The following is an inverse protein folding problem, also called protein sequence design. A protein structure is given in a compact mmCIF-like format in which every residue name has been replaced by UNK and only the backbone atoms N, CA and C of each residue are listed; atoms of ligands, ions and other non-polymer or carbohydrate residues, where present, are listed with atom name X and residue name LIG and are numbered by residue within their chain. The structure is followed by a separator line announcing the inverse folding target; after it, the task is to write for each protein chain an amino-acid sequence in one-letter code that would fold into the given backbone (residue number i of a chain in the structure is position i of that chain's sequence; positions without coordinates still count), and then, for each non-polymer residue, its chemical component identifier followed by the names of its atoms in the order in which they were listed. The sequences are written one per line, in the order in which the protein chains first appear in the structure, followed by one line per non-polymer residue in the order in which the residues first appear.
data_IF_854774814518
#
_entry.id   IF_854774814518
#
_cell.length_a   1.000
_cell.length_b   1.000
_cell.length_c   1.000
_cell.angle_alpha   90.00
_cell.angle_beta   90.00
_cell.angle_gamma   90.00
#
_symmetry.space_group_name_H-M   'P 1'
#
loop_
_entity.id
_entity.type
_entity.pdbx_description
1 polymer ?
#
# COMPACT_ATOMS: atom_id res chain seq x y z
N UNK A 1 -25.34 -14.30 6.70
CA UNK A 1 -23.84 -14.88 5.81
C UNK A 1 -23.72 -13.89 4.76
N UNK A 2 -24.36 -13.33 3.76
CA UNK A 2 -24.20 -12.30 3.01
C UNK A 2 -23.54 -11.09 3.16
N UNK A 3 -24.31 -10.74 4.72
CA UNK A 3 -24.15 -9.95 5.50
C UNK A 3 -22.84 -9.47 6.59
N UNK A 4 -22.39 -10.99 7.04
CA UNK A 4 -21.30 -11.00 7.68
C UNK A 4 -20.26 -11.30 6.58
N UNK A 5 -20.60 -11.87 5.25
CA UNK A 5 -18.91 -12.00 4.06
C UNK A 5 -19.00 -10.54 3.75
N UNK A 6 -19.95 -9.52 3.62
CA UNK A 6 -19.50 -8.56 3.37
C UNK A 6 -18.44 -7.71 4.12
N UNK A 7 -19.41 -7.54 5.42
CA UNK A 7 -18.49 -7.24 6.64
C UNK A 7 -17.30 -7.90 6.35
N UNK A 8 -16.73 -8.96 6.66
CA UNK A 8 -15.27 -9.60 6.90
C UNK A 8 -14.83 -9.22 5.21
N UNK A 9 -15.10 -8.81 4.23
CA UNK A 9 -14.66 -7.95 3.43
C UNK A 9 -14.15 -6.76 3.26
N UNK A 10 -15.28 -6.06 3.78
CA UNK A 10 -14.91 -4.52 3.67
C UNK A 10 -13.83 -4.34 5.16
N UNK A 11 -14.15 -5.24 6.35
CA UNK A 11 -12.95 -5.24 6.97
C UNK A 11 -11.65 -5.36 6.75
N UNK A 12 -11.49 -6.60 6.23
CA UNK A 12 -10.06 -6.91 5.17
C UNK A 12 -9.43 -6.15 4.19
N UNK A 13 -10.66 -5.36 4.00
CA UNK A 13 -10.09 -4.20 2.63
C UNK A 13 -9.68 -2.67 3.78
N UNK A 14 -10.79 -2.76 4.88
CA UNK A 14 -10.41 -1.58 5.58
C UNK A 14 -8.65 -1.64 6.27
N UNK A 15 -8.50 -2.57 6.40
CA UNK A 15 -7.28 -3.16 7.41
C UNK A 15 -6.33 -2.87 6.49
N UNK A 16 -6.44 -3.31 5.07
CA UNK A 16 -4.91 -2.88 3.92
C UNK A 16 -5.11 -1.72 4.11
N UNK A 17 -6.18 -0.85 3.84
CA UNK A 17 -6.09 0.23 3.36
C UNK A 17 -5.69 1.52 4.24
N UNK A 18 -6.26 1.35 5.54
CA UNK A 18 -5.75 1.97 6.63
C UNK A 18 -3.95 1.21 6.81
N UNK A 19 -3.32 0.53 6.95
CA UNK A 19 -2.14 0.19 7.29
C UNK A 19 -1.33 0.86 5.39
N UNK A 20 -1.40 0.85 4.70
CA UNK A 20 -1.38 1.12 3.37
C UNK A 20 -1.21 3.06 3.71
N UNK A 21 -2.16 3.02 4.07
CA UNK A 21 -2.53 5.06 4.72
C UNK A 21 -1.15 5.22 5.50
N UNK A 22 -1.16 4.53 6.30
CA UNK A 22 -0.07 5.13 7.65
C UNK A 22 1.28 4.47 7.44
N UNK A 23 1.35 3.81 6.53
CA UNK A 23 3.03 3.75 6.08
C UNK A 23 2.95 5.18 5.12
N UNK A 24 1.57 5.16 3.83
CA UNK A 24 2.32 6.62 3.43
C UNK A 24 2.23 7.92 4.17
N UNK A 25 1.76 7.72 5.09
CA UNK A 25 1.80 9.17 6.26
C UNK A 25 3.53 9.17 7.00
N UNK A 26 3.92 8.31 7.02
CA UNK A 26 5.46 7.82 7.52
C UNK A 26 6.61 8.46 6.35
N UNK A 27 5.94 8.05 5.14
CA UNK A 27 6.65 8.46 3.91
C UNK A 27 6.63 9.66 3.42
N UNK A 28 5.33 10.61 3.56
CA UNK A 28 5.24 11.86 3.40
C UNK A 28 6.18 12.37 4.53
N UNK A 29 5.74 12.22 5.81
CA UNK A 29 6.23 12.49 6.86
C UNK A 29 8.08 13.19 6.73
N UNK A 30 8.66 11.94 6.31
CA UNK A 30 10.33 11.73 5.70
C UNK A 30 10.49 12.77 4.65
N UNK A 31 9.70 13.16 3.42
CA UNK A 31 9.75 13.84 2.21
C UNK A 31 9.72 15.35 2.91
N UNK A 32 8.88 15.32 3.70
CA UNK A 32 8.10 16.97 4.21
C UNK A 32 9.97 17.24 5.24
N UNK A 33 9.97 16.10 5.88
CA UNK A 33 11.26 16.82 7.03
C UNK A 33 12.54 16.83 5.81
N UNK A 34 12.74 16.14 5.39
CA UNK A 34 13.89 16.05 4.12
C UNK A 34 13.81 17.13 3.39
N UNK A 35 12.66 17.65 2.70
CA UNK A 35 12.45 18.93 2.01
C UNK A 35 12.59 20.40 3.09
N UNK A 36 12.18 20.61 4.51
CA UNK A 36 12.54 21.58 5.56
C UNK A 36 13.88 22.29 5.24
N UNK A 37 14.58 20.67 5.36
CA UNK A 37 16.03 20.70 5.86
C UNK A 37 17.07 21.43 4.39
N UNK A 38 16.24 21.48 3.07
CA UNK A 38 16.84 21.09 1.79
C UNK A 38 16.57 22.28 1.19
N UNK A 39 17.60 23.77 0.97
CA UNK A 39 17.09 25.19 0.85
C UNK A 39 17.27 25.21 -0.67
N UNK A 40 16.02 25.51 -1.16
CA UNK A 40 15.69 25.71 -2.57
C UNK A 40 14.16 25.65 -3.00
N UNK A 41 14.26 26.44 -4.16
CA UNK A 41 12.59 26.33 -4.83
C UNK A 41 11.41 25.16 -4.51
N UNK A 42 10.74 25.03 -3.81
CA UNK A 42 9.58 23.54 -3.96
C UNK A 42 8.77 24.07 -5.27
N UNK A 43 9.28 23.11 -6.19
CA UNK A 43 8.13 23.11 -7.14
C UNK A 43 7.46 21.78 -7.08
N UNK A 44 6.18 22.40 -6.75
CA UNK A 44 5.22 21.68 -6.44
C UNK A 44 4.30 20.55 -6.94
N UNK A 45 4.23 20.76 -8.36
CA UNK A 45 4.18 19.41 -9.25
C UNK A 45 5.44 18.81 -9.24
N UNK A 46 6.43 18.61 -9.22
CA UNK A 46 7.63 17.44 -8.90
C UNK A 46 7.76 16.93 -7.47
N UNK A 47 6.89 17.94 -6.36
CA UNK A 47 6.45 17.00 -5.19
C UNK A 47 5.65 16.01 -5.17
N UNK A 48 4.31 16.58 -5.60
CA UNK A 48 3.05 15.70 -5.88
C UNK A 48 3.29 14.41 -6.93
N UNK A 49 3.96 14.70 -7.41
CA UNK A 49 4.38 13.50 -8.54
C UNK A 49 5.16 12.41 -7.40
N UNK A 50 6.11 12.67 -6.57
CA UNK A 50 7.15 12.01 -5.59
C UNK A 50 5.96 11.67 -4.62
N UNK A 51 5.11 12.33 -4.48
CA UNK A 51 4.37 11.66 -3.23
C UNK A 51 3.18 11.14 -3.65
N UNK A 52 3.06 11.11 -4.52
CA UNK A 52 2.14 10.26 -5.81
C UNK A 52 2.67 8.70 -5.57
N UNK A 53 3.67 8.77 -5.83
CA UNK A 53 4.23 7.45 -6.44
C UNK A 53 4.66 6.76 -5.21
N UNK A 54 5.02 7.32 -4.25
CA UNK A 54 5.41 7.20 -2.67
C UNK A 54 4.14 6.61 -2.10
N UNK A 55 3.11 7.49 -2.29
CA UNK A 55 1.40 6.75 -1.91
C UNK A 55 1.03 5.18 -2.37
N UNK A 56 1.33 4.96 -3.96
CA UNK A 56 1.42 3.91 -4.83
C UNK A 56 2.08 2.96 -3.97
N UNK A 57 3.28 3.09 -3.84
CA UNK A 57 4.44 2.18 -3.21
C UNK A 57 3.94 1.89 -1.80
N UNK A 58 3.63 2.87 -1.18
CA UNK A 58 2.96 2.72 0.12
C UNK A 58 2.14 1.39 0.42
N UNK A 59 0.85 1.55 -0.63
CA UNK A 59 -0.16 0.41 -0.97
C UNK A 59 0.43 -1.04 -1.22
N UNK A 60 1.55 -0.58 -2.23
CA UNK A 60 2.31 -2.18 -3.21
C UNK A 60 2.27 -2.48 -1.66
N UNK A 61 3.81 -2.02 -0.78
CA UNK A 61 4.31 -2.74 0.58
C UNK A 61 3.08 -3.21 1.46
N UNK A 62 1.87 -2.58 1.64
CA UNK A 62 0.42 -3.34 2.25
C UNK A 62 0.50 -4.03 2.00
N UNK A 63 0.11 -4.09 1.05
CA UNK A 63 -0.85 -5.29 -0.02
C UNK A 63 0.62 -6.71 0.19
N UNK A 64 1.99 -6.61 0.61
CA UNK A 64 2.62 -7.85 0.29
C UNK A 64 2.73 -7.64 1.46
N UNK A 65 2.53 -6.87 2.61
CA UNK A 65 2.37 -7.02 3.49
C UNK A 65 1.64 -7.97 4.26
N UNK A 66 0.34 -7.35 3.65
CA UNK A 66 -1.23 -8.39 4.00
C UNK A 66 -0.85 -9.92 3.50
N UNK A 67 -0.15 -10.23 2.24
CA UNK A 67 0.04 -11.54 1.97
C UNK A 67 0.83 -12.38 2.69
N UNK A 68 1.24 -11.84 3.54
CA UNK A 68 2.73 -12.52 4.84
C UNK A 68 1.82 -12.71 5.79
N UNK A 69 1.33 -11.28 6.45
CA UNK A 69 0.63 -11.07 7.53
C UNK A 69 -0.57 -11.91 8.02
N UNK A 70 -1.28 -12.13 7.10
CA UNK A 70 -2.67 -12.91 6.84
C UNK A 70 -2.83 -14.29 7.32
N UNK A 71 -1.73 -15.13 6.92
CA UNK A 71 -1.22 -16.68 7.26
C UNK A 71 -0.87 -16.36 8.21
N UNK A 72 -0.08 -15.63 8.95
CA UNK A 72 0.20 -15.29 10.52
C UNK A 72 -0.64 -15.69 11.24
N UNK A 73 -1.64 -14.37 11.30
CA UNK A 73 -2.63 -13.80 11.84
C UNK A 73 -3.53 -15.17 12.05
N UNK A 74 -3.96 -15.70 11.57
CA UNK A 74 -5.08 -17.31 10.62
C UNK A 74 -4.36 -18.19 11.64
N UNK A 75 -3.21 -18.44 11.76
CA UNK A 75 -2.49 -19.57 12.60
C UNK A 75 -2.74 -19.40 13.97
N UNK A 76 -3.07 -18.00 14.52
CA UNK A 76 -3.18 -17.75 15.82
C UNK A 76 -4.58 -17.59 16.36
N UNK A 77 -5.44 -17.33 15.38
CA UNK A 77 -6.82 -17.53 15.62
C UNK A 77 -7.58 -18.08 15.05
N UNK A 78 -8.36 -19.18 16.38
CA UNK A 78 -9.15 -20.20 15.91
C UNK A 78 -10.42 -20.29 15.62
N UNK A 79 -10.95 -19.04 15.93
CA UNK A 79 -12.54 -18.40 15.36
C UNK A 79 -12.25 -17.74 14.05
N UNK A 80 -10.96 -17.04 13.53
CA UNK A 80 -11.23 -16.14 12.85
C UNK A 80 -10.64 -16.21 11.13
N UNK A 81 -10.64 -17.42 10.74
CA UNK A 81 -10.15 -17.68 9.44
C UNK A 81 -10.26 -17.55 8.53
N UNK A 82 -12.12 -17.30 8.41
CA UNK A 82 -13.06 -16.97 7.20
C UNK A 82 -12.43 -15.30 7.19
N UNK A 83 -12.01 -14.58 8.14
CA UNK A 83 -11.75 -13.07 7.92
C UNK A 83 -10.22 -12.92 7.40
N UNK A 84 -9.46 -13.67 7.64
CA UNK A 84 -8.12 -13.61 7.46
C UNK A 84 -7.75 -14.56 5.70
N UNK A 85 -8.43 -15.52 5.70
CA UNK A 85 -8.65 -15.75 4.05
C UNK A 85 -9.19 -14.47 3.32
N UNK A 86 -10.07 -14.30 3.95
CA UNK A 86 -10.58 -12.81 2.84
C UNK A 86 -9.40 -11.56 3.02
N UNK A 87 -9.39 -11.51 3.88
CA UNK A 87 -7.84 -10.81 3.97
C UNK A 87 -7.03 -10.77 3.38
N UNK A 88 -6.41 -12.34 2.73
CA UNK A 88 -5.78 -12.66 2.04
C UNK A 88 -5.81 -12.18 0.26
N UNK A 89 -6.69 -13.15 0.35
CA UNK A 89 -7.48 -13.20 -1.27
C UNK A 89 -6.82 -11.52 -1.69
N UNK A 90 -7.93 -10.72 -0.65
CA UNK A 90 -7.97 -9.10 -0.94
C UNK A 90 -6.39 -8.91 -1.53
N UNK A 91 -5.47 -9.18 -0.25
CA UNK A 91 -4.01 -8.44 -0.71
C UNK A 91 -3.45 -9.32 -1.89
N UNK A 92 -3.63 -10.23 -2.35
CA UNK A 92 -3.16 -10.99 -3.82
C UNK A 92 -3.73 -10.14 -4.66
N UNK A 93 -5.30 -9.70 -4.74
CA UNK A 93 -5.55 -9.38 -5.56
C UNK A 93 -5.12 -7.61 -5.46
N UNK A 94 -5.17 -7.32 -4.31
CA UNK A 94 -4.00 -5.80 -4.90
C UNK A 94 -2.80 -5.94 -4.99
N UNK A 95 -2.41 -6.91 -4.98
CA UNK A 95 -0.57 -6.85 -5.42
C UNK A 95 -0.83 -7.50 -6.60
N UNK A 96 -1.52 -8.08 -7.42
CA UNK A 96 -1.47 -8.14 -8.74
C UNK A 96 -1.85 -7.06 -9.37
N UNK A 97 -3.11 -6.10 -8.71
CA UNK A 97 -3.52 -5.08 -8.69
C UNK A 97 -2.20 -3.94 -9.08
N UNK A 98 -1.81 -3.80 -8.11
CA UNK A 98 -0.31 -2.89 -7.70
C UNK A 98 0.53 -3.43 -8.94
N UNK A 99 0.84 -4.78 -9.55
CA UNK A 99 1.69 -4.90 -10.74
C UNK A 99 1.08 -4.67 -11.93
N UNK A 100 0.29 -4.81 -11.77
CA UNK A 100 -0.32 -4.28 -13.55
C UNK A 100 -0.44 -3.03 -13.37
N UNK A 101 -0.64 -2.01 -12.01
CA UNK A 101 -0.26 -0.80 -12.08
C UNK A 101 1.04 -0.54 -12.48
N UNK A 102 2.23 -0.91 -11.88
CA UNK A 102 3.70 -0.98 -12.27
C UNK A 102 3.59 -1.16 -13.25
N UNK A 103 3.06 -2.06 -14.04
CA UNK A 103 3.60 -2.74 -15.70
C UNK A 103 2.95 -1.55 -16.82
N UNK A 104 1.77 -0.77 -16.23
CA UNK A 104 1.23 0.20 -17.77
C UNK A 104 2.19 1.75 -17.08
N UNK A 105 2.63 1.36 -15.53
CA UNK A 105 3.29 2.88 -15.67
C UNK A 105 4.87 2.92 -15.57
N UNK A 106 5.19 1.64 -16.43
CA UNK A 106 6.89 1.84 -16.94
C UNK A 106 7.48 1.41 -16.02
N UNK A 107 7.09 0.96 -14.54
CA UNK A 107 8.30 0.67 -13.39
C UNK A 107 8.58 1.86 -12.76
N UNK A 108 7.96 2.03 -11.39
CA UNK A 108 8.87 2.57 -10.25
C UNK A 108 10.15 2.38 -10.60
N UNK A 109 10.96 2.37 -11.75
CA UNK A 109 12.07 2.29 -11.58
C UNK A 109 12.64 3.81 -11.93
N UNK A 110 13.70 4.18 -11.19
CA UNK A 110 14.18 5.25 -11.36
C UNK A 110 14.44 5.17 -12.66
N UNK A 111 13.85 6.08 -13.82
CA UNK A 111 14.31 6.59 -15.26
C UNK A 111 15.73 6.94 -15.11
N UNK A 112 16.66 5.95 -15.42
CA UNK A 112 18.17 6.62 -15.44
C UNK A 112 17.95 7.52 -16.58
N UNK A 113 18.55 8.96 -15.70
CA UNK A 113 19.05 9.55 -16.52
C UNK A 113 20.60 9.16 -17.23
N UNK A 114 20.21 8.44 -18.53
CA UNK A 114 21.14 7.88 -19.38
C UNK A 114 21.23 9.40 -20.41
N UNK A 115 22.45 10.21 -19.92
CA UNK A 115 22.99 11.35 -20.85
C UNK A 115 22.34 11.41 -22.51
#
# INVERSE_FOLDING_TARGET
MFEDFFSDLVGGFARLVVGGFLIWMVFIMLLFFRELFTPGDINVRDYLYRAWKRFLFSFELAAYGGVIVAPIMMQDSEDGVAQYTVMMILAILASALFLYIRYQSGGFGFRRRHR
#
